data_IF_444083136835
#
_entry.id   IF_444083136835
#
_cell.length_a   1.000
_cell.length_b   1.000
_cell.length_c   1.000
_cell.angle_alpha   90.00
_cell.angle_beta   90.00
_cell.angle_gamma   90.00
#
_symmetry.space_group_name_H-M   'P 1'
#
loop_
_entity.id
_entity.type
_entity.pdbx_description
1 polymer ?
#
# COMPACT_ATOMS: atom_id res chain seq x y z
N UNK A 1 -19.16 18.75 15.02
CA UNK A 1 -18.64 17.33 14.82
C UNK A 1 -16.57 18.16 14.57
N UNK A 2 -16.34 17.94 15.79
CA UNK A 2 -14.99 18.26 16.23
C UNK A 2 -13.90 18.11 15.35
N UNK A 3 -12.80 19.09 14.58
CA UNK A 3 -12.22 18.76 13.82
C UNK A 3 -10.93 18.09 14.33
N UNK A 4 -10.87 18.66 15.60
CA UNK A 4 -9.33 17.80 16.21
C UNK A 4 -9.39 16.17 15.92
N UNK A 5 -10.54 15.41 16.24
CA UNK A 5 -10.01 13.97 15.72
C UNK A 5 -10.19 13.87 14.26
N UNK A 6 -9.67 14.20 13.27
CA UNK A 6 -9.18 13.82 11.92
C UNK A 6 -7.99 13.86 11.63
N UNK A 7 -7.26 15.04 12.69
CA UNK A 7 -5.89 14.83 12.57
C UNK A 7 -5.27 14.01 14.12
N UNK A 8 -5.97 12.88 13.75
CA UNK A 8 -4.91 12.04 13.77
C UNK A 8 -4.05 11.59 12.56
N UNK A 9 -3.11 12.47 12.46
CA UNK A 9 -2.10 12.70 11.17
C UNK A 9 -1.86 11.04 10.87
N UNK A 10 -2.37 10.71 10.17
CA UNK A 10 -1.76 9.65 9.48
C UNK A 10 -0.50 9.68 8.92
N UNK A 11 0.67 9.60 9.90
CA UNK A 11 1.85 10.01 9.84
C UNK A 11 2.21 9.04 8.90
N UNK A 12 2.72 9.53 7.85
CA UNK A 12 3.08 9.23 6.80
C UNK A 12 4.32 7.92 6.77
N UNK A 13 3.91 6.85 6.70
CA UNK A 13 5.43 5.94 6.93
C UNK A 13 6.38 6.16 6.30
N UNK A 14 7.87 6.57 6.90
CA UNK A 14 8.45 6.54 5.41
C UNK A 14 8.83 5.34 4.67
N UNK A 15 8.20 3.83 5.00
CA UNK A 15 7.94 3.05 4.03
C UNK A 15 6.70 3.12 3.49
N UNK A 16 5.42 3.96 3.52
CA UNK A 16 4.46 3.64 2.74
C UNK A 16 5.04 3.83 1.42
N UNK A 17 5.57 4.46 0.69
CA UNK A 17 6.31 4.92 -0.44
C UNK A 17 7.17 3.18 -1.40
N UNK A 18 7.36 2.61 -0.07
CA UNK A 18 8.04 1.25 -0.90
C UNK A 18 7.18 0.18 -0.85
N UNK A 19 5.66 0.40 -0.60
CA UNK A 19 4.64 -0.84 -0.35
C UNK A 19 4.46 -0.94 -1.98
N UNK A 20 4.37 -0.36 -2.68
CA UNK A 20 4.37 -0.44 -4.41
C UNK A 20 5.58 -1.27 -4.77
N UNK A 21 6.73 -0.38 -5.04
CA UNK A 21 7.64 -1.36 -5.16
C UNK A 21 8.17 -2.31 -4.72
N UNK A 22 7.70 -2.66 -3.16
CA UNK A 22 7.55 -4.10 -3.15
C UNK A 22 7.14 -5.03 -3.21
N UNK A 23 5.70 -4.56 -3.87
CA UNK A 23 4.62 -5.65 -4.31
C UNK A 23 4.86 -5.86 -5.66
N UNK A 24 5.16 -4.76 -6.45
CA UNK A 24 6.01 -5.07 -7.57
C UNK A 24 7.22 -5.45 -8.03
N UNK A 25 8.22 -6.16 -6.94
CA UNK A 25 9.53 -6.62 -6.87
C UNK A 25 10.42 -5.54 -7.71
N UNK A 26 10.15 -4.35 -7.37
CA UNK A 26 11.16 -3.24 -7.70
C UNK A 26 12.43 -3.09 -6.92
N UNK A 27 12.16 -3.43 -5.28
CA UNK A 27 13.20 -3.37 -4.34
C UNK A 27 14.52 -4.12 -4.51
N UNK A 28 15.59 -3.43 -4.06
CA UNK A 28 16.66 -4.53 -3.90
C UNK A 28 16.70 -5.59 -2.72
N UNK A 29 17.61 -6.47 -2.36
CA UNK A 29 17.36 -7.00 -1.41
C UNK A 29 17.60 -6.15 -0.07
N UNK A 30 18.79 -5.55 -0.21
CA UNK A 30 18.74 -4.13 1.31
C UNK A 30 17.35 -3.50 2.18
N UNK A 31 16.26 -3.28 0.51
CA UNK A 31 16.09 -2.49 0.73
C UNK A 31 14.24 -3.29 1.18
N UNK A 32 14.72 -3.96 0.95
CA UNK A 32 13.32 -5.40 1.02
C UNK A 32 13.42 -5.84 2.61
N UNK A 33 14.64 -6.43 2.82
CA UNK A 33 14.74 -6.53 4.35
C UNK A 33 14.65 -5.43 5.11
N UNK A 34 15.31 -4.17 5.08
CA UNK A 34 14.57 -3.34 5.60
C UNK A 34 12.86 -2.49 5.77
N UNK A 35 12.17 -2.87 4.67
CA UNK A 35 10.87 -2.79 4.82
C UNK A 35 9.94 -4.19 5.47
N UNK A 36 10.53 -5.40 5.47
CA UNK A 36 9.90 -5.97 5.82
C UNK A 36 10.42 -6.29 7.50
N UNK A 37 11.31 -5.71 8.42
CA UNK A 37 11.50 -5.43 9.51
C UNK A 37 10.47 -4.38 9.99
N UNK A 38 10.50 -3.52 9.52
CA UNK A 38 9.23 -2.43 9.42
C UNK A 38 7.88 -3.32 9.70
N UNK A 39 7.14 -3.53 8.46
CA UNK A 39 5.95 -3.72 8.07
C UNK A 39 5.65 -4.98 9.13
N UNK A 40 6.54 -5.94 9.68
CA UNK A 40 6.25 -7.07 10.74
C UNK A 40 6.44 -6.25 12.48
N UNK A 41 6.90 -5.12 12.35
CA UNK A 41 6.49 -4.70 13.28
C UNK A 41 5.81 -3.76 13.87
N UNK A 42 5.03 -3.08 12.28
CA UNK A 42 3.96 -2.11 12.51
C UNK A 42 2.33 -2.77 11.84
N UNK A 43 1.26 -2.90 12.55
CA UNK A 43 -0.02 -3.15 12.29
C UNK A 43 -0.42 -2.24 11.18
N UNK A 44 -0.12 -0.80 11.58
CA UNK A 44 -0.53 0.46 10.61
C UNK A 44 0.14 0.00 9.17
N UNK A 45 1.46 -0.40 8.96
CA UNK A 45 2.31 -0.63 7.65
C UNK A 45 1.77 -1.87 6.74
N UNK A 46 1.49 -2.80 7.47
CA UNK A 46 0.79 -4.57 7.06
C UNK A 46 -0.54 -4.38 6.99
N UNK A 47 -1.28 -3.63 7.46
CA UNK A 47 -2.95 -3.11 6.96
C UNK A 47 -2.68 -2.62 5.29
N UNK A 48 -2.16 -1.34 5.30
CA UNK A 48 -1.78 -0.87 3.93
C UNK A 48 -1.05 -2.24 3.05
N UNK A 49 -0.09 -2.47 3.21
CA UNK A 49 0.46 -3.46 2.41
C UNK A 49 -1.01 -4.78 1.86
N UNK A 50 -1.25 -4.85 2.67
CA UNK A 50 -2.62 -5.62 2.19
C UNK A 50 -3.60 -5.56 1.56
N UNK A 51 -4.25 -4.16 2.02
CA UNK A 51 -4.90 -3.47 1.17
C UNK A 51 -4.58 -3.37 0.39
N UNK A 52 -3.49 -2.74 -0.71
CA UNK A 52 -2.74 -2.66 -1.81
C UNK A 52 -2.71 -3.74 -2.42
N UNK A 53 -2.42 -4.92 -1.96
CA UNK A 53 -1.79 -6.76 -2.42
C UNK A 53 -3.05 -6.82 -2.98
N UNK A 54 -4.33 -6.69 -2.33
CA UNK A 54 -5.82 -7.40 -2.67
C UNK A 54 -6.22 -6.56 -3.86
N UNK A 55 -5.98 -4.99 -4.39
CA UNK A 55 -6.21 -3.85 -5.37
C UNK A 55 -5.34 -4.49 -6.78
N UNK A 56 -3.74 -5.16 -6.18
CA UNK A 56 -2.96 -5.25 -7.62
C UNK A 56 -3.32 -6.76 -7.48
N UNK A 57 -4.49 -7.79 -7.00
CA UNK A 57 -4.12 -8.89 -7.25
C UNK A 57 -5.55 -9.29 -7.86
N UNK A 58 -6.49 -8.08 -7.67
CA UNK A 58 -7.76 -7.89 -8.56
C UNK A 58 -7.47 -7.20 -9.94
N UNK A 59 -6.36 -5.95 -10.05
CA UNK A 59 -6.26 -6.08 -11.20
C UNK A 59 -5.54 -7.23 -11.88
N UNK A 60 -5.17 -7.54 -11.53
CA UNK A 60 -4.31 -9.23 -12.68
C UNK A 60 -5.12 -10.14 -12.44
N UNK A 61 -5.92 -10.22 -11.98
CA UNK A 61 -7.41 -11.41 -12.33
C UNK A 61 -8.55 -11.23 -13.02
N UNK A 62 -8.55 -9.58 -12.57
CA UNK A 62 -10.12 -8.95 -13.49
C UNK A 62 -9.74 -7.88 -14.35
N UNK A 63 -8.49 -7.82 -15.09
CA UNK A 63 -8.25 -6.71 -15.79
C UNK A 63 -9.86 -6.10 -16.50
N UNK A 64 -10.78 -6.32 -17.41
CA UNK A 64 -11.83 -5.98 -17.99
C UNK A 64 -12.65 -5.14 -16.89
N UNK A 65 -13.04 -5.72 -15.87
CA UNK A 65 -13.33 -5.11 -14.91
C UNK A 65 -13.43 -3.82 -14.45
N UNK A 66 -11.61 -3.26 -14.39
CA UNK A 66 -11.30 -2.18 -13.98
C UNK A 66 -11.17 -1.48 -14.57
N UNK A 67 -11.04 -1.32 -15.95
CA UNK A 67 -11.08 -0.61 -17.24
C UNK A 67 -12.36 0.29 -17.73
N UNK A 68 -13.81 -0.49 -17.52
CA UNK A 68 -15.35 -0.15 -17.65
C UNK A 68 -15.47 0.96 -16.61
N UNK A 69 -15.44 0.54 -15.04
CA UNK A 69 -15.27 1.62 -14.04
C UNK A 69 -14.91 2.93 -13.94
N UNK A 70 -13.72 2.91 -14.10
CA UNK A 70 -12.80 4.22 -13.96
C UNK A 70 -13.16 4.49 -15.63
N UNK A 71 -13.66 5.38 -15.56
CA UNK A 71 -14.07 6.67 -16.67
C UNK A 71 -12.52 7.38 -17.30
N UNK A 72 -11.58 6.61 -17.54
CA UNK A 72 -10.12 7.09 -17.73
C UNK A 72 -10.25 7.73 -19.19
N UNK A 73 -10.88 9.20 -19.56
CA UNK A 73 -10.47 9.43 -20.78
C UNK A 73 -8.74 9.92 -20.80
#
# INVERSE_FOLDING_TARGET
>A
MNFKYMAKVMRKHKYEKLIDDYLLNNLNKEKEEEFEQHYFNCPSCFKKLKDREEFISIIKHTPDLFFHDLNLK
#
